data_IF_859386157281
#
_entry.id   IF_859386157281
#
_cell.length_a   1.000
_cell.length_b   1.000
_cell.length_c   1.000
_cell.angle_alpha   90.00
_cell.angle_beta   90.00
_cell.angle_gamma   90.00
#
_symmetry.space_group_name_H-M   'P 1'
#
loop_
_entity.id
_entity.type
_entity.pdbx_description
1 polymer ?
#
# COMPACT_ATOMS: atom_id res chain seq x y z
N UNK A 1 11.15 47.78 21.60
CA UNK A 1 9.84 48.13 21.28
C UNK A 1 8.97 46.99 20.66
N UNK A 2 8.04 46.50 21.16
CA UNK A 2 7.10 45.50 21.07
C UNK A 2 7.37 44.16 20.46
N UNK A 3 8.01 42.67 21.23
CA UNK A 3 7.74 41.25 20.85
C UNK A 3 6.43 41.18 20.46
N UNK A 4 5.55 41.02 20.07
CA UNK A 4 3.64 40.36 20.27
C UNK A 4 4.26 39.06 20.50
N UNK A 5 3.81 38.48 21.50
CA UNK A 5 3.79 37.29 22.15
C UNK A 5 2.22 37.13 21.44
N UNK A 6 2.14 35.70 20.57
CA UNK A 6 1.33 35.14 20.31
C UNK A 6 1.17 33.98 21.27
N UNK A 7 0.13 34.39 22.11
CA UNK A 7 -0.53 33.26 23.28
C UNK A 7 -0.92 32.20 22.41
N UNK A 8 -0.09 30.94 22.03
CA UNK A 8 -0.55 30.02 21.37
C UNK A 8 -0.89 28.81 22.24
N UNK A 9 -1.55 28.76 23.45
CA UNK A 9 -1.95 27.53 24.29
C UNK A 9 -3.20 26.69 23.70
N UNK A 10 -3.29 26.40 22.44
CA UNK A 10 -3.91 25.45 21.62
C UNK A 10 -3.99 24.43 22.38
N UNK A 11 -5.00 23.92 22.74
CA UNK A 11 -5.34 22.54 22.61
C UNK A 11 -5.32 21.49 22.08
N UNK A 12 -4.15 21.39 21.61
CA UNK A 12 -3.68 20.31 20.26
C UNK A 12 -4.61 19.14 20.25
N UNK A 13 -5.51 18.69 21.43
CA UNK A 13 -6.57 17.81 21.01
C UNK A 13 -7.54 18.10 20.62
N UNK A 14 -7.88 19.09 20.57
CA UNK A 14 -8.97 20.33 19.81
C UNK A 14 -8.95 20.05 18.38
N UNK A 15 -7.45 20.39 17.79
CA UNK A 15 -7.49 20.55 16.40
C UNK A 15 -7.36 19.15 15.97
N UNK A 16 -7.02 18.47 16.34
CA UNK A 16 -6.92 17.02 15.90
C UNK A 16 -8.42 16.13 16.00
N UNK A 17 -9.55 16.36 16.36
CA UNK A 17 -10.72 15.87 17.28
C UNK A 17 -11.51 15.88 15.97
N UNK A 18 -12.50 14.33 16.02
CA UNK A 18 -13.46 14.27 14.73
C UNK A 18 -14.87 15.37 15.02
N UNK A 19 -15.19 16.44 13.95
CA UNK A 19 -15.76 17.26 14.26
C UNK A 19 -17.26 16.74 15.08
N UNK A 20 -17.75 17.16 15.82
CA UNK A 20 -18.61 16.75 16.83
C UNK A 20 -20.34 17.66 16.32
N UNK A 21 -20.17 18.57 15.48
CA UNK A 21 -21.69 18.85 14.89
C UNK A 21 -22.33 17.81 13.92
N UNK A 22 -23.65 17.87 14.20
CA UNK A 22 -24.12 16.77 13.59
C UNK A 22 -24.71 16.54 12.24
N UNK A 23 -23.98 17.61 11.54
CA UNK A 23 -23.89 17.81 10.38
C UNK A 23 -22.78 16.88 10.04
N UNK A 24 -22.06 16.70 10.46
CA UNK A 24 -20.87 15.93 9.98
C UNK A 24 -20.44 14.08 10.56
N UNK A 25 -21.52 14.30 11.87
CA UNK A 25 -21.41 12.84 12.29
C UNK A 25 -22.12 11.68 11.33
N UNK A 26 -21.19 10.74 11.83
CA UNK A 26 -21.70 9.37 10.63
C UNK A 26 -22.97 8.83 11.01
N UNK A 27 -24.13 8.95 10.15
CA UNK A 27 -25.42 8.60 10.09
C UNK A 27 -25.08 7.16 11.35
N UNK A 28 -25.73 7.22 12.44
CA UNK A 28 -26.30 5.73 13.17
C UNK A 28 -26.77 4.77 12.36
N UNK A 29 -27.55 5.26 11.40
CA UNK A 29 -28.03 3.74 10.70
C UNK A 29 -27.67 3.51 9.46
N UNK A 30 -25.99 3.00 9.45
CA UNK A 30 -25.21 2.92 8.05
C UNK A 30 -26.08 1.25 7.55
N UNK A 31 -27.02 1.29 7.19
CA UNK A 31 -27.39 0.23 6.41
C UNK A 31 -26.28 -0.32 5.48
N UNK A 32 -25.54 -1.31 6.08
CA UNK A 32 -24.37 -1.77 4.82
C UNK A 32 -24.93 -2.02 3.59
N UNK A 33 -24.27 -2.36 2.39
CA UNK A 33 -25.11 -2.73 1.10
C UNK A 33 -25.12 -4.48 1.47
N UNK A 34 -25.90 -4.90 0.76
CA UNK A 34 -26.09 -6.33 1.04
C UNK A 34 -24.86 -7.24 0.46
N UNK A 35 -24.16 -8.30 0.73
CA UNK A 35 -22.73 -8.65 0.54
C UNK A 35 -22.85 -8.83 -1.01
N UNK A 36 -21.75 -8.69 -1.70
CA UNK A 36 -21.86 -9.04 -2.97
C UNK A 36 -21.96 -10.72 -3.40
N UNK A 37 -23.33 -10.96 -4.26
CA UNK A 37 -23.37 -12.13 -4.65
C UNK A 37 -22.13 -12.81 -5.03
N UNK A 38 -22.09 -14.14 -4.30
CA UNK A 38 -21.01 -15.20 -4.70
C UNK A 38 -21.02 -15.76 -5.88
N UNK A 39 -20.01 -15.19 -7.10
CA UNK A 39 -20.27 -15.68 -8.31
C UNK A 39 -20.15 -17.11 -8.04
N UNK A 40 -21.14 -17.80 -9.06
CA UNK A 40 -20.99 -19.53 -8.84
C UNK A 40 -19.84 -19.58 -9.86
N UNK A 41 -18.97 -20.37 -8.84
CA UNK A 41 -17.05 -20.63 -9.28
C UNK A 41 -17.32 -21.11 -10.61
N UNK A 42 -16.70 -20.65 -11.89
CA UNK A 42 -16.52 -21.87 -12.75
C UNK A 42 -16.40 -22.85 -12.26
N UNK A 43 -17.31 -24.06 -12.57
CA UNK A 43 -17.30 -25.06 -12.32
C UNK A 43 -16.29 -25.84 -13.43
N UNK A 44 -14.83 -25.94 -12.57
CA UNK A 44 -14.32 -27.13 -13.58
C UNK A 44 -13.06 -26.80 -14.45
N UNK A 45 -13.34 -25.52 -14.58
CA UNK A 45 -11.66 -25.15 -15.50
C UNK A 45 -11.03 -24.42 -14.97
N UNK A 46 -10.47 -25.36 -14.32
CA UNK A 46 -9.00 -24.94 -13.77
C UNK A 46 -8.15 -24.05 -14.88
N UNK A 47 -7.70 -23.30 -14.66
CA UNK A 47 -6.72 -22.60 -15.54
C UNK A 47 -5.41 -23.24 -16.15
N UNK A 48 -5.48 -23.39 -17.30
CA UNK A 48 -4.12 -24.25 -17.54
C UNK A 48 -3.15 -23.25 -17.30
N UNK A 49 -1.66 -23.64 -16.92
CA UNK A 49 -0.51 -22.75 -16.41
C UNK A 49 -0.18 -22.19 -17.69
N UNK A 50 0.43 -21.47 -17.80
CA UNK A 50 1.35 -20.15 -18.74
C UNK A 50 2.16 -21.62 -19.59
N UNK A 51 2.00 -21.51 -20.97
CA UNK A 51 2.68 -21.97 -21.69
C UNK A 51 3.99 -22.16 -21.12
N UNK A 52 4.88 -20.79 -20.96
CA UNK A 52 6.12 -20.80 -20.99
C UNK A 52 6.69 -20.67 -19.08
N UNK A 53 5.82 -21.28 -18.73
CA UNK A 53 5.98 -20.72 -17.06
C UNK A 53 4.91 -19.77 -16.31
N UNK A 54 5.04 -19.34 -15.11
CA UNK A 54 4.77 -18.19 -14.53
C UNK A 54 6.29 -16.89 -14.63
N UNK A 55 7.12 -17.50 -14.24
CA UNK A 55 8.49 -16.94 -13.76
C UNK A 55 9.77 -17.28 -14.80
N UNK A 56 10.54 -17.13 -15.84
CA UNK A 56 11.16 -16.94 -16.68
C UNK A 56 12.60 -16.57 -15.64
N UNK A 57 13.32 -17.51 -15.06
CA UNK A 57 14.44 -16.59 -14.80
C UNK A 57 15.64 -16.62 -15.48
N UNK A 58 16.50 -15.14 -15.53
CA UNK A 58 17.69 -15.08 -16.13
C UNK A 58 18.27 -16.16 -15.96
N UNK A 59 19.61 -16.32 -16.85
CA UNK A 59 20.69 -17.36 -16.65
C UNK A 59 21.60 -16.70 -15.15
N UNK A 60 21.87 -17.45 -14.48
CA UNK A 60 22.42 -17.22 -13.14
C UNK A 60 24.18 -17.19 -13.75
N UNK A 61 24.22 -17.85 -14.60
CA UNK A 61 25.69 -18.43 -15.04
C UNK A 61 26.22 -16.73 -15.76
N UNK A 62 25.22 -16.11 -16.55
CA UNK A 62 25.66 -14.60 -16.98
C UNK A 62 25.71 -13.69 -16.14
N UNK A 63 24.46 -14.02 -14.75
CA UNK A 63 24.56 -12.96 -13.90
C UNK A 63 25.89 -13.22 -13.00
N UNK A 64 26.41 -14.06 -12.42
CA UNK A 64 27.45 -14.15 -11.60
C UNK A 64 28.62 -14.67 -12.59
N UNK A 65 28.64 -14.45 -13.72
CA UNK A 65 30.16 -14.49 -14.64
C UNK A 65 31.03 -13.03 -14.56
N UNK A 66 32.02 -13.29 -13.49
CA UNK A 66 32.72 -12.06 -13.32
C UNK A 66 34.05 -12.25 -14.02
N UNK A 67 34.42 -11.19 -15.06
CA UNK A 67 35.20 -11.22 -15.95
C UNK A 67 37.31 -11.22 -14.94
N UNK A 68 37.70 -11.96 -15.24
CA UNK A 68 39.11 -12.35 -14.60
C UNK A 68 39.39 -10.39 -14.40
N UNK A 69 39.74 -10.06 -13.08
CA UNK A 69 40.09 -8.68 -12.77
C UNK A 69 41.91 -8.70 -13.07
N UNK A 70 42.55 -7.64 -13.79
CA UNK A 70 44.02 -7.73 -14.00
C UNK A 70 44.64 -7.82 -12.77
N UNK A 71 45.50 -8.53 -12.45
CA UNK A 71 46.22 -7.97 -11.25
C UNK A 71 47.20 -7.21 -11.53
N UNK A 72 47.61 -6.52 -10.86
CA UNK A 72 48.93 -5.59 -11.40
C UNK A 72 50.31 -6.23 -10.31
N UNK A 73 50.82 -6.48 -11.14
CA UNK A 73 52.17 -6.75 -10.10
C UNK A 73 52.91 -6.02 -9.31
N UNK A 74 53.04 -6.17 -8.13
CA UNK A 74 54.15 -5.39 -7.09
C UNK A 74 55.79 -5.67 -7.25
#
# INVERSE_FOLDING_TARGET
>A
MESKQGTGTGNWEEECSTPTRWECRIPAVFNCPPPPKKKNGNDGKKREPPKHGYFQPPDLEALFSVPPRREACA
#
